data_IF_253335529726
#
_entry.id   IF_253335529726
#
_cell.length_a   1.000
_cell.length_b   1.000
_cell.length_c   1.000
_cell.angle_alpha   90.00
_cell.angle_beta   90.00
_cell.angle_gamma   90.00
#
_symmetry.space_group_name_H-M   'P 1'
#
loop_
_entity.id
_entity.type
_entity.pdbx_description
1 polymer ?
#
# COMPACT_ATOMS: atom_id res chain seq x y z
N UNK A 1 4.61 12.37 -6.15
CA UNK A 1 5.07 10.71 -6.32
C UNK A 1 3.81 9.77 -5.03
N UNK A 2 2.74 8.68 -5.31
CA UNK A 2 1.97 8.33 -4.86
C UNK A 2 2.69 6.64 -4.18
N UNK A 3 2.58 6.71 -3.22
CA UNK A 3 2.75 5.21 -2.57
C UNK A 3 1.79 4.68 -1.36
N UNK A 4 2.37 3.26 -1.32
CA UNK A 4 1.56 2.99 -0.48
C UNK A 4 2.02 2.82 0.80
N UNK A 5 0.98 3.12 1.87
CA UNK A 5 1.26 2.49 3.26
C UNK A 5 1.39 1.59 4.20
N UNK A 6 1.90 0.51 3.12
CA UNK A 6 1.21 -0.86 3.67
C UNK A 6 2.27 -1.18 4.92
N UNK A 7 3.92 -1.18 4.90
CA UNK A 7 4.69 -1.15 5.66
C UNK A 7 4.24 -0.61 7.07
N UNK A 8 3.96 0.60 6.93
CA UNK A 8 3.54 1.82 7.87
C UNK A 8 2.01 0.63 9.21
N UNK A 9 0.91 0.76 7.89
CA UNK A 9 0.29 -0.27 8.84
C UNK A 9 0.20 -1.45 9.39
N UNK A 10 0.83 -2.62 8.54
CA UNK A 10 1.51 -3.30 9.54
C UNK A 10 1.84 -3.02 10.94
N UNK A 11 2.64 -2.67 10.83
CA UNK A 11 3.74 -1.91 11.62
C UNK A 11 2.33 -1.43 12.71
N UNK A 12 1.99 -0.44 12.81
CA UNK A 12 1.09 -0.03 13.54
C UNK A 12 0.05 -0.97 14.28
N UNK A 13 -0.75 -1.89 13.08
CA UNK A 13 -1.44 -3.32 13.68
C UNK A 13 -0.82 -4.62 14.22
N UNK A 14 0.78 -4.40 14.07
CA UNK A 14 1.17 -5.20 15.07
C UNK A 14 1.14 -6.51 13.78
N UNK A 15 1.31 -6.37 12.69
CA UNK A 15 1.27 -7.40 12.22
C UNK A 15 1.84 -7.22 10.95
N UNK A 16 2.80 -8.72 10.47
CA UNK A 16 3.96 -9.25 9.77
C UNK A 16 3.94 -8.98 8.11
N UNK A 17 4.36 -8.72 7.37
CA UNK A 17 4.70 -8.79 6.14
C UNK A 17 4.55 -10.32 5.85
N UNK A 18 4.39 -11.05 6.34
CA UNK A 18 4.59 -12.72 5.98
C UNK A 18 2.91 -13.01 6.07
N UNK A 19 1.99 -12.44 6.96
CA UNK A 19 0.84 -12.26 7.47
C UNK A 19 0.32 -12.04 5.99
N UNK A 20 0.05 -10.57 5.63
CA UNK A 20 -0.13 -10.42 4.54
C UNK A 20 -0.01 -11.27 3.03
N UNK A 21 1.23 -10.95 2.92
CA UNK A 21 1.51 -11.66 2.37
C UNK A 21 0.58 -13.22 2.07
N UNK A 22 1.02 -14.35 2.77
CA UNK A 22 -0.11 -15.54 2.79
C UNK A 22 -1.38 -15.20 2.00
N UNK A 23 -1.85 -13.80 2.67
CA UNK A 23 -3.43 -13.40 2.56
C UNK A 23 -3.61 -13.57 1.22
N UNK A 24 -2.53 -12.43 0.45
CA UNK A 24 -2.96 -12.07 -0.68
C UNK A 24 -2.58 -13.05 -1.98
N UNK A 25 -2.40 -14.06 -1.54
CA UNK A 25 -1.94 -15.34 -2.49
C UNK A 25 -0.92 -14.62 -3.76
N UNK A 26 0.07 -14.03 -3.65
CA UNK A 26 0.79 -13.72 -4.93
C UNK A 26 1.84 -13.68 -4.65
N UNK A 27 2.52 -13.99 -5.96
CA UNK A 27 4.23 -14.17 -5.87
C UNK A 27 4.80 -13.69 -4.89
N UNK A 28 6.11 -13.53 -4.13
CA UNK A 28 6.43 -12.85 -3.56
C UNK A 28 7.45 -11.70 -3.85
N UNK A 29 8.06 -11.84 -5.23
CA UNK A 29 8.37 -11.19 -5.85
C UNK A 29 7.60 -9.78 -6.48
N UNK A 30 6.61 -10.38 -6.77
CA UNK A 30 5.21 -8.81 -7.05
C UNK A 30 4.82 -8.63 -5.54
N UNK A 31 4.86 -9.24 -4.88
CA UNK A 31 4.46 -8.48 -3.00
C UNK A 31 5.40 -8.22 -2.71
N UNK A 32 6.56 -8.51 -2.78
CA UNK A 32 7.50 -7.61 -2.51
C UNK A 32 7.75 -5.98 -3.30
N UNK A 33 7.62 -6.52 -4.44
CA UNK A 33 8.11 -4.68 -5.07
C UNK A 33 6.43 -4.10 -4.73
N UNK A 34 5.25 -4.33 -4.38
CA UNK A 34 4.28 -3.66 -4.16
C UNK A 34 4.57 -2.96 -3.03
N UNK A 35 4.73 -4.13 -2.05
CA UNK A 35 4.87 -3.11 -0.42
C UNK A 35 6.23 -2.32 -0.27
N UNK A 36 7.11 -2.40 -1.44
CA UNK A 36 8.62 -1.57 -1.10
C UNK A 36 7.81 -0.10 -2.03
N UNK A 37 7.22 -0.18 -2.78
CA UNK A 37 6.44 0.75 -3.83
C UNK A 37 7.25 1.03 -4.51
N UNK A 38 7.46 -0.41 -5.27
CA UNK A 38 8.71 -0.61 -6.77
C UNK A 38 7.80 -0.33 -8.02
N UNK A 39 6.07 -0.81 -7.66
CA UNK A 39 5.53 -0.97 -9.01
C UNK A 39 4.83 0.62 -9.41
N UNK A 40 4.50 0.79 -10.33
CA UNK A 40 3.62 2.05 -10.75
C UNK A 40 2.06 2.33 -11.07
N UNK A 41 1.69 0.83 -10.87
CA UNK A 41 0.40 0.24 -10.91
C UNK A 41 0.02 -0.46 -9.94
N UNK A 42 -1.22 -0.40 -9.51
CA UNK A 42 -2.39 -1.39 -9.22
C UNK A 42 -3.93 -1.71 -9.51
N UNK A 43 -3.72 -2.82 -9.25
CA UNK A 43 -5.69 -2.61 -9.83
C UNK A 43 -6.29 -2.61 -8.74
N UNK A 44 -7.61 -1.99 -9.04
CA UNK A 44 -8.71 -1.53 -7.87
C UNK A 44 -8.87 -2.86 -7.19
N UNK A 45 -8.97 -3.71 -7.67
CA UNK A 45 -9.57 -4.84 -6.63
C UNK A 45 -8.51 -5.20 -5.56
N UNK A 46 -6.85 -5.21 -6.19
CA UNK A 46 -6.14 -5.11 -5.06
C UNK A 46 -6.20 -4.23 -4.03
N UNK A 47 -6.63 -3.48 -4.15
CA UNK A 47 -6.85 -2.02 -3.07
C UNK A 47 -7.68 -2.39 -2.46
N UNK A 48 -8.83 -2.64 -3.31
CA UNK A 48 -10.18 -3.47 -2.07
C UNK A 48 -9.44 -4.06 -0.80
N UNK A 49 -8.96 -4.98 -1.80
CA UNK A 49 -8.46 -6.58 -0.92
C UNK A 49 -7.49 -5.90 0.29
N UNK A 50 -6.54 -5.02 -0.14
CA UNK A 50 -5.94 -4.21 1.00
C UNK A 50 -6.37 -3.29 1.83
N UNK A 51 -7.10 -3.08 1.61
CA UNK A 51 -8.38 -1.70 2.20
C UNK A 51 -8.64 -3.01 3.45
N UNK A 52 -9.36 -4.43 2.94
CA UNK A 52 -10.48 -5.07 3.86
C UNK A 52 -9.29 -6.16 4.92
N UNK A 53 -8.05 -5.90 4.51
CA UNK A 53 -7.55 -7.08 5.19
C UNK A 53 -6.79 -5.88 6.27
N UNK A 54 -6.73 -4.91 5.71
CA UNK A 54 -5.76 -4.20 6.96
C UNK A 54 -6.82 -2.90 7.66
N UNK A 55 -8.08 -3.21 7.14
CA UNK A 55 -9.17 -2.87 8.29
C UNK A 55 -9.18 -1.57 7.72
N UNK A 56 -8.92 -0.52 6.87
CA UNK A 56 -8.50 0.91 6.99
C UNK A 56 -9.35 1.78 5.17
N UNK A 57 -9.45 2.62 5.06
CA UNK A 57 -9.59 3.47 4.39
C UNK A 57 -8.85 3.31 3.01
N UNK A 58 -9.05 3.82 1.46
CA UNK A 58 -8.32 4.32 0.94
C UNK A 58 -6.91 5.41 1.24
N UNK A 59 -7.91 6.15 1.78
CA UNK A 59 -7.10 7.53 2.00
C UNK A 59 -5.96 6.78 3.26
N UNK A 60 -6.03 6.01 3.76
CA UNK A 60 -5.23 5.60 4.79
C UNK A 60 -4.08 4.59 3.74
N UNK A 61 -4.30 4.08 3.16
CA UNK A 61 -3.74 3.35 2.30
C UNK A 61 -2.20 3.90 1.54
N UNK A 62 -3.02 5.43 1.15
CA UNK A 62 -2.24 5.76 -0.17
C UNK A 62 -1.65 7.08 0.91
N UNK A 63 -0.38 7.45 0.53
CA UNK A 63 0.15 8.81 0.55
C UNK A 63 0.88 9.19 -0.77
N UNK A 64 0.69 10.35 -0.87
CA UNK A 64 0.94 11.22 -1.81
C UNK A 64 2.12 12.36 -1.39
N UNK A 65 2.95 11.91 -2.08
CA UNK A 65 4.23 13.42 -2.16
C UNK A 65 4.31 14.33 -3.40
N UNK A 66 3.79 15.79 -3.06
CA UNK A 66 4.27 16.29 -4.14
C UNK A 66 4.25 16.99 -3.72
N UNK A 67 5.79 18.12 -4.67
CA UNK A 67 5.92 19.34 -4.69
C UNK A 67 4.91 20.24 -4.95
N UNK A 68 4.35 21.09 -3.68
CA UNK A 68 3.35 22.30 -4.23
C UNK A 68 3.55 22.93 -5.45
N UNK A 69 2.77 22.98 -6.17
CA UNK A 69 3.06 23.69 -7.22
C UNK A 69 3.08 25.47 -6.26
N UNK A 70 4.02 25.97 -6.49
CA UNK A 70 4.16 27.22 -5.97
C UNK A 70 3.15 27.56 -5.29
N UNK A 71 2.27 26.72 -4.65
CA UNK A 71 1.54 27.49 -4.07
C UNK A 71 0.57 28.23 -5.01
N UNK A 72 0.66 27.67 -5.78
CA UNK A 72 -0.09 28.39 -6.81
C UNK A 72 -0.91 28.31 -6.22
N UNK A 73 -0.85 28.06 -5.99
CA UNK A 73 -1.69 28.00 -4.87
C UNK A 73 -1.92 28.41 -4.81
#
# INVERSE_FOLDING_TARGET
MVRLRVLELLQEQGRTKYWLYKQLGMSYQNFSKMVNNETQSIKLERIETLCQLLNCAPNDLFQIDWEKPGAES
#
